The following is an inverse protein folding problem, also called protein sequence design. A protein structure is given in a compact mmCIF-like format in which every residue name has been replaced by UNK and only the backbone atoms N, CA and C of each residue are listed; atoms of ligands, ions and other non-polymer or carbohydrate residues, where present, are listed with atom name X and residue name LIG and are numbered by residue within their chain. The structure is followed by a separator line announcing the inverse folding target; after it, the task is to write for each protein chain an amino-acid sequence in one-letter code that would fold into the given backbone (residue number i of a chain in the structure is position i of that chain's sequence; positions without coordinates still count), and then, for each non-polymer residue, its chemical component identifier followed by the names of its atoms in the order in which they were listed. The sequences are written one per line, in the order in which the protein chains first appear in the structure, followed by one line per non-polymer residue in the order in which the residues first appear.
data_IF_281720362197
#
_entry.id   IF_281720362197
#
_cell.length_a   1.000
_cell.length_b   1.000
_cell.length_c   1.000
_cell.angle_alpha   90.00
_cell.angle_beta   90.00
_cell.angle_gamma   90.00
#
_symmetry.space_group_name_H-M   'P 1'
#
loop_
_entity.id
_entity.type
_entity.pdbx_description
1 polymer ?
#
# COMPACT_ATOMS: atom_id res chain seq x y z
N UNK A 1 29.91 -13.13 5.10
CA UNK A 1 28.81 -13.15 3.91
C UNK A 1 27.73 -13.79 4.17
N UNK A 2 26.40 -13.68 3.83
CA UNK A 2 25.33 -14.12 3.85
C UNK A 2 25.82 -16.10 3.38
N UNK A 3 25.07 -16.68 4.18
CA UNK A 3 25.46 -18.29 3.49
C UNK A 3 23.61 -18.24 2.59
N UNK A 4 23.84 -19.15 1.41
CA UNK A 4 22.78 -19.35 0.50
C UNK A 4 23.26 -20.43 -0.67
N UNK A 5 22.95 -21.73 -0.43
CA UNK A 5 23.27 -22.07 -1.71
C UNK A 5 21.85 -22.81 -1.80
N UNK A 6 22.08 -23.67 -3.63
CA UNK A 6 20.74 -23.72 -4.08
C UNK A 6 20.87 -25.46 -5.20
N UNK A 7 20.16 -26.09 -5.09
CA UNK A 7 20.73 -27.18 -6.12
C UNK A 7 20.11 -26.90 -7.52
N UNK A 8 20.94 -26.76 -8.33
CA UNK A 8 20.76 -25.93 -9.76
C UNK A 8 20.50 -26.62 -10.37
N UNK A 9 20.92 -27.64 -10.75
CA UNK A 9 20.24 -29.08 -11.80
C UNK A 9 20.54 -30.28 -11.35
N UNK A 10 19.54 -31.41 -11.49
CA UNK A 10 19.94 -32.87 -10.92
C UNK A 10 19.69 -33.55 -12.76
N UNK A 11 20.71 -34.37 -12.54
CA UNK A 11 20.65 -35.22 -13.93
C UNK A 11 20.62 -36.93 -13.37
N UNK A 12 19.54 -37.47 -13.62
CA UNK A 12 19.71 -39.02 -13.54
C UNK A 12 20.46 -40.03 -14.67
N UNK A 13 20.84 -40.84 -13.88
CA UNK A 13 21.76 -42.35 -14.79
C UNK A 13 21.25 -43.14 -14.15
N UNK A 14 21.07 -44.58 -14.98
CA UNK A 14 20.86 -45.91 -14.03
C UNK A 14 21.41 -45.93 -12.95
N UNK A 15 22.68 -45.48 -12.54
CA UNK A 15 23.57 -46.05 -11.23
C UNK A 15 23.82 -44.61 -10.46
N UNK A 16 23.80 -43.51 -11.00
CA UNK A 16 23.77 -42.57 -10.59
C UNK A 16 23.24 -41.19 -10.19
N UNK A 17 22.95 -40.25 -9.90
CA UNK A 17 22.12 -38.96 -10.13
C UNK A 17 23.60 -37.98 -9.66
N UNK A 18 24.01 -36.81 -10.92
CA UNK A 18 24.30 -36.08 -10.81
C UNK A 18 23.59 -34.58 -9.81
N UNK A 19 24.34 -34.43 -8.99
CA UNK A 19 23.78 -32.95 -8.34
C UNK A 19 24.63 -31.84 -8.64
N UNK A 20 23.88 -30.55 -9.01
CA UNK A 20 24.78 -29.35 -8.83
C UNK A 20 24.23 -28.62 -8.03
N UNK A 21 25.15 -28.15 -7.08
CA UNK A 21 24.80 -26.81 -5.92
C UNK A 21 25.74 -26.09 -6.37
N UNK A 22 24.87 -24.76 -6.31
CA UNK A 22 25.67 -23.62 -6.63
C UNK A 22 25.58 -22.78 -5.28
N UNK A 23 26.89 -22.06 -4.98
CA UNK A 23 26.48 -21.27 -3.77
C UNK A 23 26.68 -19.82 -4.28
N UNK A 24 25.71 -19.32 -4.01
CA UNK A 24 25.04 -18.01 -4.79
C UNK A 24 25.47 -16.47 -3.62
N UNK A 25 26.52 -16.68 -2.74
CA UNK A 25 27.14 -15.67 -1.62
C UNK A 25 28.28 -16.01 -1.58
N UNK A 26 28.74 -16.92 -2.04
CA UNK A 26 30.53 -17.21 -2.40
C UNK A 26 30.79 -17.61 -0.14
N UNK A 27 29.94 -18.13 0.26
CA UNK A 27 30.63 -17.76 1.05
C UNK A 27 31.34 -19.43 1.53
N UNK A 28 32.33 -19.47 2.05
CA UNK A 28 33.25 -20.78 2.11
C UNK A 28 32.80 -21.73 3.99
N UNK A 29 31.70 -22.05 3.70
CA UNK A 29 31.21 -22.66 5.43
C UNK A 29 30.76 -24.38 4.19
N UNK A 30 30.95 -25.16 4.93
CA UNK A 30 29.95 -26.62 4.52
C UNK A 30 28.80 -26.96 4.37
N UNK A 31 28.28 -27.38 3.39
CA UNK A 31 26.56 -27.81 3.04
C UNK A 31 26.32 -28.88 3.18
N UNK A 32 25.52 -29.71 4.26
CA UNK A 32 24.59 -30.89 4.22
C UNK A 32 23.80 -31.12 3.05
N UNK A 33 23.98 -32.17 2.36
CA UNK A 33 22.93 -32.88 1.30
C UNK A 33 22.25 -34.27 1.38
N UNK A 34 21.11 -34.19 1.50
CA UNK A 34 20.29 -34.84 1.97
C UNK A 34 19.41 -35.80 0.86
N UNK A 35 19.50 -37.19 1.03
CA UNK A 35 18.59 -37.90 -0.29
C UNK A 35 17.52 -38.48 0.80
N UNK A 36 15.91 -38.29 0.29
CA UNK A 36 14.87 -38.61 0.92
C UNK A 36 14.33 -39.58 -0.17
N UNK A 37 13.38 -40.72 0.69
CA UNK A 37 12.29 -41.31 -0.15
C UNK A 37 11.26 -41.45 0.87
N UNK A 38 10.50 -41.47 -0.03
CA UNK A 38 8.80 -41.00 1.43
C UNK A 38 9.09 -40.45 2.14
N UNK A 39 9.88 -38.75 2.38
CA UNK A 39 9.80 -38.20 3.66
C UNK A 39 10.67 -38.97 4.56
N UNK A 40 11.65 -40.05 4.51
CA UNK A 40 12.43 -40.30 5.14
C UNK A 40 14.03 -40.35 4.79
N UNK A 41 14.94 -40.13 5.61
CA UNK A 41 16.39 -39.57 5.17
C UNK A 41 16.71 -41.27 4.94
N UNK A 42 17.80 -41.34 4.02
CA UNK A 42 18.12 -42.39 3.15
C UNK A 42 19.79 -42.04 3.53
N UNK A 43 20.32 -40.75 3.34
CA UNK A 43 21.60 -40.21 3.47
C UNK A 43 21.63 -38.91 3.20
N UNK A 44 22.88 -38.63 4.45
CA UNK A 44 23.02 -37.22 4.61
C UNK A 44 24.89 -37.20 4.72
N UNK A 45 25.14 -36.48 3.20
CA UNK A 45 26.69 -36.46 2.77
C UNK A 45 26.98 -35.08 3.00
N UNK A 46 28.29 -34.30 3.81
CA UNK A 46 28.71 -33.01 3.81
C UNK A 46 29.74 -32.37 2.78
N UNK A 47 29.40 -31.39 2.06
CA UNK A 47 30.50 -30.91 1.31
C UNK A 47 31.24 -30.02 1.67
N UNK A 48 32.45 -29.71 1.51
CA UNK A 48 32.80 -28.41 1.87
C UNK A 48 33.94 -27.81 0.65
N UNK A 49 34.27 -26.23 1.07
CA UNK A 49 34.74 -25.98 -0.72
C UNK A 49 34.06 -25.81 -1.70
N UNK A 50 32.59 -25.60 -1.95
CA UNK A 50 32.08 -25.29 -2.99
C UNK A 50 32.48 -23.80 -3.22
N UNK A 51 32.73 -23.48 -4.50
CA UNK A 51 33.16 -22.60 -4.97
C UNK A 51 32.12 -21.45 -5.44
N UNK A 52 31.92 -21.64 -6.58
CA UNK A 52 30.66 -21.32 -7.62
C UNK A 52 29.23 -22.07 -7.55
N UNK A 53 30.10 -23.20 -8.15
CA UNK A 53 29.09 -24.71 -8.67
C UNK A 53 30.03 -25.89 -8.27
N UNK A 54 29.35 -26.99 -7.85
CA UNK A 54 29.83 -28.10 -7.83
C UNK A 54 28.93 -29.18 -8.11
N UNK A 55 29.55 -29.76 -9.41
CA UNK A 55 28.43 -31.40 -9.58
C UNK A 55 28.82 -32.36 -8.75
N UNK A 56 27.87 -32.93 -8.13
CA UNK A 56 28.92 -34.33 -7.23
C UNK A 56 27.82 -35.37 -7.81
N UNK A 57 28.85 -36.80 -7.73
CA UNK A 57 27.89 -38.12 -8.03
C UNK A 57 27.43 -38.40 -6.76
N UNK A 58 26.38 -39.14 -6.69
CA UNK A 58 25.59 -39.85 -5.64
C UNK A 58 25.33 -41.09 -6.70
N UNK A 59 25.16 -42.23 -5.40
CA UNK A 59 24.40 -43.36 -6.12
C UNK A 59 22.68 -43.52 -6.03
N UNK A 60 22.22 -44.01 -7.04
CA UNK A 60 21.17 -43.84 -7.69
C UNK A 60 20.17 -44.42 -6.86
N UNK A 61 19.91 -44.63 -5.02
CA UNK A 61 18.84 -45.42 -4.52
C UNK A 61 17.50 -45.01 -5.04
N UNK A 62 17.02 -44.60 -5.97
CA UNK A 62 15.89 -44.21 -6.52
C UNK A 62 15.26 -43.11 -5.11
N UNK A 63 15.56 -41.67 -4.36
CA UNK A 63 15.31 -41.11 -3.81
C UNK A 63 14.13 -40.24 -4.88
N UNK A 64 13.23 -39.66 -4.30
CA UNK A 64 12.22 -38.41 -4.54
C UNK A 64 12.77 -37.71 -4.76
N UNK A 65 13.40 -37.05 -3.55
CA UNK A 65 13.74 -35.73 -2.91
C UNK A 65 15.19 -35.67 -3.07
N UNK A 66 16.19 -34.23 -3.15
CA UNK A 66 17.21 -33.89 -2.70
C UNK A 66 17.07 -32.80 -1.93
N UNK A 67 17.44 -32.76 -0.96
CA UNK A 67 17.47 -31.12 0.42
C UNK A 67 18.66 -30.75 0.38
N UNK A 68 19.36 -29.53 0.57
CA UNK A 68 20.24 -29.11 1.29
C UNK A 68 20.20 -28.66 2.41
N UNK A 69 20.62 -28.85 3.66
CA UNK A 69 20.79 -28.25 5.35
C UNK A 69 19.20 -28.59 5.77
N UNK A 70 18.63 -29.97 5.62
CA UNK A 70 17.45 -29.85 5.90
C UNK A 70 17.33 -30.48 7.71
N UNK A 71 18.13 -30.79 8.34
CA UNK A 71 18.65 -30.16 9.67
C UNK A 71 18.50 -29.17 10.22
N UNK A 72 18.66 -27.68 8.82
CA UNK A 72 18.72 -26.64 9.46
C UNK A 72 19.84 -26.06 10.46
N UNK A 73 20.95 -26.76 10.27
CA UNK A 73 21.91 -26.40 11.46
C UNK A 73 22.98 -25.63 11.01
N UNK A 74 22.59 -25.07 9.37
CA UNK A 74 23.51 -23.82 8.93
C UNK A 74 22.49 -22.33 8.82
N UNK A 75 22.67 -21.63 9.18
CA UNK A 75 21.98 -20.36 9.12
C UNK A 75 21.86 -20.02 7.98
N UNK A 76 20.96 -20.19 7.32
CA UNK A 76 21.19 -19.75 5.68
C UNK A 76 20.24 -18.79 4.95
N UNK A 77 20.17 -18.04 4.58
CA UNK A 77 19.03 -16.76 4.36
C UNK A 77 18.29 -17.24 3.39
N UNK A 78 18.35 -18.48 2.54
CA UNK A 78 16.96 -18.86 1.55
C UNK A 78 16.85 -20.18 1.48
N UNK A 79 16.30 -20.68 2.27
CA UNK A 79 15.93 -22.76 2.53
C UNK A 79 15.20 -22.71 1.78
N UNK A 80 14.48 -22.03 0.60
CA UNK A 80 13.13 -22.47 -0.55
C UNK A 80 14.10 -23.17 -1.35
N UNK A 81 14.88 -22.95 -2.31
CA UNK A 81 15.83 -23.53 -3.00
C UNK A 81 16.79 -24.36 -2.62
N UNK A 82 16.96 -24.80 -1.53
CA UNK A 82 17.97 -25.88 -1.44
C UNK A 82 17.08 -27.54 -1.69
N UNK A 83 15.45 -27.34 -1.90
CA UNK A 83 14.94 -28.59 -2.48
C UNK A 83 14.72 -28.73 -3.87
N UNK A 84 14.83 -29.95 -4.05
CA UNK A 84 14.72 -30.71 -5.60
C UNK A 84 14.02 -31.66 -5.34
N UNK A 85 12.84 -31.83 -6.37
CA UNK A 85 12.17 -33.16 -6.21
C UNK A 85 12.71 -33.94 -7.53
N UNK A 86 12.69 -34.80 -7.77
CA UNK A 86 13.40 -35.56 -8.73
C UNK A 86 11.82 -36.20 -9.74
N UNK A 87 10.98 -36.67 -9.09
CA UNK A 87 9.69 -37.07 -9.58
C UNK A 87 8.53 -35.75 -9.53
N UNK A 88 7.58 -35.50 -10.88
CA UNK A 88 7.16 -34.40 -11.10
C UNK A 88 7.40 -33.59 -11.80
N UNK A 89 6.35 -32.54 -11.93
CA UNK A 89 6.68 -31.20 -13.09
C UNK A 89 7.47 -30.52 -12.68
N UNK A 90 7.94 -29.43 -13.59
CA UNK A 90 9.53 -29.14 -13.40
C UNK A 90 9.22 -27.89 -12.26
N UNK A 91 8.04 -27.30 -12.29
CA UNK A 91 7.80 -26.13 -11.14
C UNK A 91 7.87 -26.07 -10.00
N UNK A 92 7.36 -27.62 -9.40
CA UNK A 92 6.86 -27.71 -8.08
C UNK A 92 7.70 -28.39 -7.05
N UNK A 93 8.99 -27.73 -6.37
CA UNK A 93 9.85 -28.72 -5.83
C UNK A 93 9.23 -28.75 -4.52
N UNK A 94 8.50 -28.46 -3.67
CA UNK A 94 7.94 -28.08 -2.58
C UNK A 94 6.17 -28.32 -2.60
N UNK A 95 5.90 -29.18 -2.00
CA UNK A 95 4.22 -29.18 -1.89
C UNK A 95 3.77 -28.07 -1.22
N UNK A 96 2.23 -28.04 -1.54
CA UNK A 96 1.38 -26.67 -1.49
C UNK A 96 0.67 -27.10 -0.33
N UNK A 97 1.20 -25.76 0.73
CA UNK A 97 0.12 -25.66 2.60
C UNK A 97 -0.49 -24.78 2.17
N UNK A 98 -2.28 -25.28 2.75
CA UNK A 98 -3.16 -24.34 2.84
C UNK A 98 -3.01 -24.35 4.25
N UNK A 99 -2.77 -23.00 4.26
CA UNK A 99 -3.36 -22.26 6.23
C UNK A 99 -4.45 -21.83 6.51
N UNK A 100 -5.00 -21.46 7.62
CA UNK A 100 -5.88 -20.54 7.84
C UNK A 100 -4.71 -19.21 8.90
N UNK A 101 -5.17 -18.61 8.46
CA UNK A 101 -4.10 -17.15 9.54
C UNK A 101 -2.85 -17.09 8.67
N UNK A 102 -1.85 -15.90 8.96
CA UNK A 102 -0.37 -15.89 9.29
C UNK A 102 0.53 -17.01 10.18
N UNK A 103 0.84 -17.49 9.63
CA UNK A 103 2.33 -18.53 10.73
C UNK A 103 3.88 -18.01 9.92
N UNK A 104 4.62 -18.56 11.05
CA UNK A 104 5.72 -18.84 10.98
C UNK A 104 6.28 -19.35 9.20
N UNK A 105 7.19 -19.35 8.69
CA UNK A 105 7.34 -20.33 7.33
C UNK A 105 7.99 -21.38 7.46
N UNK A 106 7.65 -22.34 6.46
CA UNK A 106 7.94 -23.51 6.75
C UNK A 106 8.97 -23.74 5.09
N UNK A 107 9.96 -24.30 5.58
CA UNK A 107 10.82 -23.78 3.89
C UNK A 107 10.33 -25.43 3.16
N UNK A 108 9.77 -26.23 4.24
CA UNK A 108 9.42 -27.44 3.41
C UNK A 108 8.07 -27.16 1.90
N UNK A 109 7.32 -26.11 2.33
CA UNK A 109 6.60 -26.33 1.77
C UNK A 109 5.87 -24.95 1.15
N UNK A 110 5.23 -25.10 -0.19
CA UNK A 110 4.97 -23.60 -0.40
C UNK A 110 3.76 -23.55 0.16
N UNK A 111 3.85 -22.38 0.82
CA UNK A 111 2.80 -22.08 2.05
C UNK A 111 1.72 -20.85 1.39
N UNK A 112 0.37 -21.39 1.15
CA UNK A 112 -0.98 -20.40 0.98
C UNK A 112 -1.72 -20.14 1.66
N UNK A 113 -1.65 -18.77 2.56
CA UNK A 113 -2.70 -18.22 3.82
C UNK A 113 -4.10 -17.75 3.48
N UNK A 114 -4.74 -18.19 3.86
CA UNK A 114 -6.47 -17.28 3.56
C UNK A 114 -6.63 -16.81 4.94
N UNK A 115 -7.84 -16.01 4.88
CA UNK A 115 -8.59 -15.23 5.98
C UNK A 115 -9.42 -15.08 5.32
N UNK A 116 -10.83 -14.78 5.86
CA UNK A 116 -12.12 -14.41 5.68
C UNK A 116 -11.79 -12.48 5.73
N UNK A 117 -12.70 -12.39 4.59
CA UNK A 117 -12.28 -10.44 4.75
C UNK A 117 -14.07 -9.81 4.53
N UNK A 118 -14.11 -8.85 4.83
CA UNK A 118 -15.33 -7.63 4.92
C UNK A 118 -15.13 -7.12 4.41
N UNK A 119 -15.96 -6.15 3.13
CA UNK A 119 -15.17 -4.93 2.96
C UNK A 119 -16.41 -4.18 2.64
N UNK A 120 -16.55 -2.87 2.57
CA UNK A 120 -17.71 -1.86 2.26
C UNK A 120 -17.68 -0.61 1.21
N UNK A 121 -18.29 -0.55 0.03
CA UNK A 121 -18.57 0.96 -0.69
C UNK A 121 -20.21 1.20 -0.72
N UNK A 122 -20.81 1.69 -1.05
CA UNK A 122 -21.57 2.08 -1.04
C UNK A 122 -22.48 1.41 -2.09
N UNK A 123 -21.83 0.90 -3.52
CA UNK A 123 -22.18 1.01 -4.71
C UNK A 123 -22.27 -0.86 -4.47
N UNK A 124 -21.02 -1.25 -4.01
CA UNK A 124 -21.07 -3.04 -4.00
C UNK A 124 -22.28 -3.04 -2.66
N UNK A 125 -22.24 -2.42 -1.74
CA UNK A 125 -22.33 -2.92 -0.35
C UNK A 125 -21.65 -3.46 0.27
N UNK A 126 -22.31 -4.32 0.89
CA UNK A 126 -20.75 -5.20 2.10
C UNK A 126 -20.60 -6.29 1.15
N UNK A 127 -19.49 -6.89 1.38
CA UNK A 127 -18.42 -7.55 0.50
C UNK A 127 -17.96 -8.91 0.96
N UNK A 128 -18.13 -9.74 1.62
CA UNK A 128 -17.82 -10.66 2.00
C UNK A 128 -16.84 -11.47 1.04
N UNK A 129 -15.85 -11.70 1.37
CA UNK A 129 -14.60 -12.45 0.62
C UNK A 129 -13.74 -13.36 1.51
N UNK A 130 -12.74 -13.64 0.56
CA UNK A 130 -10.94 -14.47 1.50
C UNK A 130 -10.22 -13.80 1.19
N UNK A 131 -9.09 -13.79 1.40
CA UNK A 131 -7.67 -13.13 1.19
C UNK A 131 -6.58 -14.20 1.13
N UNK A 132 -6.21 -14.12 0.09
CA UNK A 132 -5.33 -15.44 -0.09
C UNK A 132 -3.86 -14.64 -0.37
N UNK A 133 -2.88 -15.15 0.45
CA UNK A 133 -1.32 -14.23 0.39
C UNK A 133 -0.60 -15.81 1.25
N UNK A 134 1.27 -15.30 0.25
CA UNK A 134 1.75 -16.06 1.04
C UNK A 134 2.84 -15.06 2.22
N UNK A 135 2.39 -14.66 1.92
CA UNK A 135 3.25 -13.26 3.35
C UNK A 135 3.62 -13.84 4.56
N UNK A 136 4.19 -14.65 4.76
CA UNK A 136 5.13 -15.09 6.47
C UNK A 136 5.33 -13.60 7.15
N UNK A 137 5.38 -14.57 8.45
CA UNK A 137 6.21 -13.50 9.42
C UNK A 137 7.76 -13.02 8.77
N UNK A 138 8.91 -13.78 8.08
CA UNK A 138 9.86 -13.45 7.58
C UNK A 138 9.65 -12.82 6.21
N UNK A 139 10.48 -12.24 6.06
CA UNK A 139 10.24 -11.62 4.82
C UNK A 139 10.50 -12.13 3.48
N UNK A 140 10.07 -12.36 2.67
CA UNK A 140 9.80 -12.85 0.77
C UNK A 140 10.50 -11.96 0.06
N UNK A 141 11.39 -12.52 -0.74
CA UNK A 141 11.45 -11.59 -2.16
C UNK A 141 9.94 -11.62 -3.02
N UNK A 142 9.55 -12.67 -3.33
CA UNK A 142 8.26 -12.74 -3.93
C UNK A 142 6.68 -12.88 -3.05
N UNK A 143 6.12 -11.62 -3.19
CA UNK A 143 4.70 -11.88 -3.03
C UNK A 143 3.43 -11.44 -3.43
N UNK A 144 2.08 -12.32 -3.30
CA UNK A 144 1.41 -12.04 -3.70
C UNK A 144 0.32 -11.95 -2.54
N UNK A 145 -0.57 -11.14 -2.40
CA UNK A 145 -1.98 -11.07 -2.07
C UNK A 145 -3.24 -10.85 -2.94
N UNK A 146 -4.47 -11.71 -3.25
CA UNK A 146 -5.98 -11.66 -3.95
C UNK A 146 -6.52 -11.51 -3.25
N UNK A 147 -8.14 -10.55 -2.82
CA UNK A 147 -8.63 -10.70 -2.19
C UNK A 147 -9.89 -10.67 -3.32
N UNK A 148 -10.54 -11.56 -3.19
CA UNK A 148 -11.87 -11.64 -4.63
C UNK A 148 -13.09 -11.67 -3.11
N UNK A 149 -13.86 -11.31 -3.43
CA UNK A 149 -15.12 -10.49 -2.92
C UNK A 149 -16.55 -10.63 -3.51
N UNK A 150 -17.84 -10.82 -2.90
CA UNK A 150 -18.94 -11.03 -3.74
C UNK A 150 -19.40 -9.59 -3.28
N UNK A 151 -20.05 -8.48 -4.11
CA UNK A 151 -21.02 -7.34 -3.87
C UNK A 151 -22.21 -7.49 -4.17
N UNK A 152 -22.63 -7.55 -2.63
CA UNK A 152 -23.95 -7.70 -1.96
C UNK A 152 -24.95 -7.30 -2.79
N UNK A 153 -24.77 -5.52 -3.10
CA UNK A 153 -25.78 -4.76 -3.53
C UNK A 153 -25.36 -5.18 -5.67
N UNK A 154 -24.29 -4.74 -5.32
CA UNK A 154 -24.25 -4.95 -7.59
C UNK A 154 -24.51 -6.19 -7.70
N UNK A 155 -23.80 -7.49 -6.95
CA UNK A 155 -24.39 -8.44 -7.28
C UNK A 155 -23.34 -9.11 -8.30
N UNK A 156 -21.88 -8.46 -8.15
CA UNK A 156 -20.73 -8.77 -8.93
C UNK A 156 -19.40 -9.95 -7.89
N UNK A 157 -19.00 -10.08 -8.90
CA UNK A 157 -17.21 -10.36 -8.22
C UNK A 157 -16.80 -9.16 -8.43
N UNK A 158 -16.05 -9.11 -7.00
CA UNK A 158 -15.40 -8.23 -6.62
C UNK A 158 -14.08 -7.91 -6.44
N UNK A 159 -12.72 -7.24 -5.91
CA UNK A 159 -11.82 -7.33 -5.21
C UNK A 159 -10.44 -6.50 -5.75
N UNK A 160 -9.31 -6.95 -4.86
CA UNK A 160 -8.38 -6.42 -5.55
C UNK A 160 -6.92 -7.84 -5.42
N UNK A 161 -6.05 -7.19 -6.16
CA UNK A 161 -4.73 -8.27 -6.36
C UNK A 161 -3.50 -7.96 -6.33
N UNK A 162 -2.49 -8.01 -5.98
CA UNK A 162 -1.20 -7.93 -6.10
C UNK A 162 0.07 -8.53 -6.22
N UNK A 163 1.29 -8.14 -6.77
CA UNK A 163 1.80 -9.37 -7.35
C UNK A 163 3.38 -8.18 -6.45
N UNK A 164 4.30 -8.67 -5.62
CA UNK A 164 5.60 -7.78 -5.04
C UNK A 164 6.76 -8.67 -5.58
N UNK A 165 7.86 -7.99 -5.59
CA UNK A 165 9.10 -8.36 -5.76
C UNK A 165 9.88 -7.59 -4.79
N UNK A 166 11.10 -8.03 -4.01
CA UNK A 166 11.52 -7.81 -3.19
C UNK A 166 13.20 -7.44 -3.61
N UNK A 167 13.61 -6.66 -3.69
CA UNK A 167 15.02 -7.04 -3.85
C UNK A 167 16.08 -5.60 -3.55
N UNK A 168 16.60 -6.32 -1.99
CA UNK A 168 17.28 -6.31 -1.20
C UNK A 168 18.88 -5.89 -1.51
N UNK A 169 19.21 -4.39 -1.33
CA UNK A 169 20.61 -4.40 -1.36
C UNK A 169 21.59 -3.33 -0.18
N UNK A 170 21.73 -4.63 0.77
CA UNK A 170 22.32 -4.57 1.75
C UNK A 170 23.18 -3.22 2.38
N UNK A 171 24.16 -2.87 1.37
CA UNK A 171 25.11 -2.36 1.53
C UNK A 171 25.35 -1.30 0.72
N UNK A 172 24.32 -1.03 0.49
CA UNK A 172 23.96 0.85 -0.60
C UNK A 172 22.51 1.49 0.74
N UNK A 173 22.72 2.57 0.50
CA UNK A 173 21.50 3.84 1.14
C UNK A 173 20.29 3.57 0.66
N UNK A 174 20.08 3.15 -0.74
CA UNK A 174 18.98 2.68 -1.26
C UNK A 174 18.70 0.91 -0.61
N UNK A 175 18.48 0.43 0.22
CA UNK A 175 18.63 -0.79 0.74
C UNK A 175 17.08 -2.07 -0.12
N UNK A 176 15.90 -1.33 -0.49
CA UNK A 176 15.11 -1.97 -0.81
C UNK A 176 14.60 -1.25 -2.30
N UNK A 177 14.45 -2.33 -2.97
CA UNK A 177 14.23 -1.87 -4.29
C UNK A 177 12.88 -3.00 -3.75
N UNK A 178 11.50 -2.36 -4.72
CA UNK A 178 10.38 -3.04 -4.62
C UNK A 178 9.82 -2.61 -6.11
N UNK A 179 9.40 -4.06 -6.87
CA UNK A 179 8.80 -3.55 -7.94
C UNK A 179 7.27 -4.52 -7.38
N UNK A 180 5.94 -3.95 -8.27
CA UNK A 180 4.74 -4.36 -7.87
C UNK A 180 4.08 -4.38 -8.88
N UNK A 181 2.98 -5.21 -8.98
CA UNK A 181 1.85 -5.03 -9.78
C UNK A 181 0.61 -4.73 -9.22
N UNK A 182 0.27 -4.00 -8.89
CA UNK A 182 -1.52 -4.47 -8.54
C UNK A 182 -2.64 -4.13 -9.64
N UNK A 183 -3.69 -4.22 -8.85
CA UNK A 183 -4.86 -4.60 -9.67
C UNK A 183 -6.41 -3.96 -9.07
N UNK A 184 -7.62 -4.04 -9.62
CA UNK A 184 -8.77 -3.90 -8.59
C UNK A 184 -9.61 -3.81 -9.39
N UNK A 185 -11.01 -4.29 -9.02
CA UNK A 185 -12.37 -4.13 -9.65
C UNK A 185 -13.22 -3.85 -8.62
N UNK A 186 -14.19 -2.80 -8.99
CA UNK A 186 -15.49 -2.95 -7.94
C UNK A 186 -16.20 -1.42 -8.59
N UNK A 187 -17.18 -1.06 -8.19
CA UNK A 187 -18.14 0.01 -8.86
C UNK A 187 -18.06 1.10 -7.76
N UNK A 188 -18.13 2.44 -8.96
CA UNK A 188 -17.98 3.61 -8.50
C UNK A 188 -19.52 4.66 -8.94
N UNK A 189 -20.54 3.78 -9.23
CA UNK A 189 -21.96 4.23 -9.51
C UNK A 189 -22.59 2.93 -9.67
N UNK A 190 -23.98 3.13 -8.97
CA UNK A 190 -24.63 2.22 -9.21
C UNK A 190 -24.89 1.95 -10.37
N UNK A 191 -24.44 0.00 -11.15
CA UNK A 191 -24.30 -0.30 -12.46
C UNK A 191 -23.12 0.38 -13.00
N UNK A 192 -22.17 0.67 -12.57
CA UNK A 192 -20.60 1.51 -13.29
C UNK A 192 -19.33 1.00 -12.31
N UNK A 193 -18.76 0.36 -12.98
CA UNK A 193 -17.60 -0.05 -12.74
C UNK A 193 -16.22 0.44 -13.21
N UNK A 194 -15.02 0.04 -12.41
CA UNK A 194 -14.34 0.54 -13.19
C UNK A 194 -13.05 -0.76 -12.54
N UNK A 195 -11.39 -0.73 -13.41
CA UNK A 195 -10.96 -1.55 -12.97
C UNK A 195 -9.61 -0.88 -13.14
N UNK A 196 -8.57 -1.06 -12.11
CA UNK A 196 -7.53 -0.36 -12.05
C UNK A 196 -5.82 -1.29 -12.30
N UNK A 197 -5.18 -0.88 -13.28
CA UNK A 197 -3.93 -1.53 -13.53
C UNK A 197 -2.89 -0.75 -13.27
N UNK A 198 -2.09 -1.19 -12.01
CA UNK A 198 -0.91 -0.42 -11.44
C UNK A 198 0.76 -0.96 -11.18
N UNK A 199 1.57 -0.89 -12.70
CA UNK A 199 2.67 -1.41 -12.70
C UNK A 199 3.34 -0.44 -11.38
N UNK A 200 4.33 -0.35 -10.82
CA UNK A 200 5.15 0.42 -9.81
C UNK A 200 6.73 -0.30 -9.57
N UNK A 201 7.47 0.94 -9.56
CA UNK A 201 8.36 0.72 -8.94
C UNK A 201 8.94 1.55 -7.53
N UNK A 202 9.54 0.81 -6.66
CA UNK A 202 9.55 1.89 -4.91
C UNK A 202 11.18 1.62 -4.42
N UNK A 203 11.85 2.81 -4.59
CA UNK A 203 13.29 2.93 -3.93
C UNK A 203 13.03 3.32 -2.23
N UNK A 204 13.38 2.63 -1.63
CA UNK A 204 13.71 3.01 -0.33
C UNK A 204 14.91 3.10 0.21
N UNK A 205 15.20 4.08 0.99
CA UNK A 205 16.23 4.86 1.31
C UNK A 205 16.55 4.75 3.20
N UNK A 206 17.45 4.47 3.37
CA UNK A 206 17.77 4.49 4.63
C UNK A 206 18.51 5.99 5.05
N UNK A 207 18.78 6.53 6.30
CA UNK A 207 19.82 7.23 7.01
C UNK A 207 20.94 6.58 7.39
N UNK A 208 21.93 7.79 6.87
CA UNK A 208 23.08 7.52 7.42
C UNK A 208 23.47 6.96 8.91
N UNK A 209 23.19 7.90 10.02
CA UNK A 209 22.38 7.30 11.64
C UNK A 209 21.51 6.04 11.32
N UNK A 210 21.85 5.14 11.47
CA UNK A 210 20.96 3.78 11.90
C UNK A 210 19.83 4.36 13.01
N UNK A 211 20.35 5.25 13.99
CA UNK A 211 19.39 5.29 15.35
C UNK A 211 18.33 5.98 14.57
N UNK A 212 18.47 6.77 13.83
CA UNK A 212 17.38 7.61 13.25
C UNK A 212 16.04 6.86 12.61
N UNK A 213 15.12 7.90 12.78
CA UNK A 213 13.85 7.35 12.70
C UNK A 213 13.56 8.12 11.26
N UNK A 214 14.31 8.49 10.32
CA UNK A 214 13.99 9.09 8.98
C UNK A 214 13.86 7.81 8.43
N UNK A 215 12.98 8.13 7.48
CA UNK A 215 12.38 7.54 5.80
C UNK A 215 12.48 8.06 4.99
N UNK A 216 13.05 7.46 3.89
CA UNK A 216 12.47 8.19 2.82
C UNK A 216 12.51 7.06 1.52
N UNK A 217 11.28 7.85 0.85
CA UNK A 217 11.01 6.49 -0.44
C UNK A 217 10.61 7.57 -1.79
N UNK A 218 11.45 7.00 -2.93
CA UNK A 218 10.98 7.44 -3.88
C UNK A 218 9.70 6.15 -5.15
N UNK A 219 8.63 6.82 -5.22
CA UNK A 219 8.07 5.61 -5.98
C UNK A 219 7.92 6.14 -7.16
N UNK A 220 7.73 5.38 -8.16
CA UNK A 220 7.03 5.44 -10.01
C UNK A 220 6.11 4.42 -9.94
N UNK A 221 5.03 5.33 -10.41
CA UNK A 221 3.83 3.75 -10.45
C UNK A 221 2.87 4.64 -11.87
N UNK A 222 2.56 4.08 -12.60
CA UNK A 222 1.81 4.74 -13.40
C UNK A 222 0.22 3.51 -13.47
N UNK A 223 -0.95 4.66 -13.00
CA UNK A 223 -2.11 4.07 -13.12
C UNK A 223 -2.90 4.24 -13.88
N UNK A 224 -3.10 3.03 -14.23
CA UNK A 224 -4.47 3.01 -15.55
C UNK A 224 -5.10 2.42 -15.49
N UNK A 225 -6.45 3.45 -15.55
CA UNK A 225 -7.84 3.48 -15.10
C UNK A 225 -8.86 3.10 -15.96
N UNK A 226 -9.55 1.81 -16.22
CA UNK A 226 -10.66 1.76 -16.99
C UNK A 226 -12.06 1.84 -16.34
N UNK A 227 -12.86 2.19 -16.72
CA UNK A 227 -14.15 2.58 -16.34
C UNK A 227 -15.23 2.36 -17.21
N UNK A 228 -16.71 1.71 -16.98
CA UNK A 228 -17.53 2.06 -17.31
C UNK A 228 -18.87 3.21 -17.69
N UNK A 229 -18.69 3.60 -18.63
CA UNK A 229 -19.49 4.95 -18.85
C UNK A 229 -21.36 4.49 -19.15
N UNK A 230 -21.72 5.72 -18.49
CA UNK A 230 -23.02 5.78 -19.11
C UNK A 230 -23.20 6.22 -20.58
N UNK A 231 -23.82 5.56 -21.11
CA UNK A 231 -24.27 6.23 -22.99
C UNK A 231 -24.54 7.46 -23.38
N UNK A 232 -24.82 7.94 -22.32
CA UNK A 232 -25.76 9.21 -21.84
C UNK A 232 -24.45 10.41 -21.34
N UNK A 233 -23.38 9.90 -21.04
CA UNK A 233 -22.42 10.70 -20.41
C UNK A 233 -21.54 10.93 -21.63
N UNK A 234 -21.76 12.65 -22.09
CA UNK A 234 -20.37 13.62 -22.52
C UNK A 234 -19.12 13.30 -22.37
N UNK A 235 -18.30 12.49 -21.62
CA UNK A 235 -17.45 12.22 -20.84
C UNK A 235 -16.48 11.97 -22.05
N UNK A 236 -15.61 12.18 -22.35
CA UNK A 236 -14.80 11.94 -23.73
C UNK A 236 -13.73 10.68 -23.66
N UNK A 237 -13.19 10.76 -22.72
CA UNK A 237 -12.00 9.57 -21.91
C UNK A 237 -12.72 8.71 -20.68
N UNK A 238 -13.77 8.04 -20.42
CA UNK A 238 -13.68 6.57 -20.13
C UNK A 238 -12.63 5.97 -19.22
N UNK A 239 -11.48 5.81 -19.83
CA UNK A 239 -9.89 4.96 -20.11
C UNK A 239 -9.22 6.63 -19.86
N UNK A 240 -8.16 5.77 -19.07
CA UNK A 240 -6.83 6.77 -18.98
C UNK A 240 -5.82 6.73 -17.82
N UNK A 241 -4.85 7.30 -17.85
CA UNK A 241 -3.45 6.33 -17.69
C UNK A 241 -2.76 8.26 -16.90
N UNK A 242 -2.60 7.91 -15.43
CA UNK A 242 -1.68 8.65 -15.27
C UNK A 242 -0.47 8.07 -14.53
N UNK A 243 0.33 8.49 -15.20
CA UNK A 243 2.07 8.48 -14.48
C UNK A 243 2.38 9.28 -13.23
N UNK A 244 2.78 8.48 -12.60
CA UNK A 244 2.87 9.35 -10.96
C UNK A 244 4.37 8.99 -10.54
N UNK A 245 5.12 10.13 -10.28
CA UNK A 245 6.20 9.72 -9.24
C UNK A 245 6.49 10.94 -8.16
N UNK A 246 6.67 10.15 -6.77
CA UNK A 246 6.11 10.77 -5.20
C UNK A 246 7.29 10.20 -4.89
N UNK A 247 8.22 11.34 -3.94
CA UNK A 247 8.73 11.42 -3.17
C UNK A 247 8.32 11.89 -1.53
N UNK A 248 8.58 10.89 -0.25
CA UNK A 248 8.09 10.99 0.81
C UNK A 248 9.54 10.87 1.44
N UNK A 249 9.18 11.76 2.29
CA UNK A 249 10.48 11.84 3.49
C UNK A 249 9.78 11.98 4.90
N UNK A 250 9.64 11.44 5.51
CA UNK A 250 9.46 11.42 6.88
C UNK A 250 10.38 10.96 8.14
N UNK A 251 10.04 11.92 9.25
CA UNK A 251 11.01 11.71 10.58
C UNK A 251 9.80 11.50 12.08
N UNK A 252 9.95 10.90 12.63
CA UNK A 252 8.94 10.23 13.28
C UNK A 252 9.30 10.27 14.40
N UNK A 253 9.07 11.09 15.75
CA UNK A 253 9.47 10.72 17.08
C UNK A 253 8.13 11.01 17.96
N UNK A 254 8.32 10.61 19.17
CA UNK A 254 6.84 10.66 20.37
C UNK A 254 6.89 11.91 20.21
N UNK A 255 7.59 13.00 20.37
CA UNK A 255 7.53 14.44 20.59
C UNK A 255 7.37 14.98 19.10
N UNK A 256 8.11 14.87 18.20
CA UNK A 256 7.82 15.49 16.81
C UNK A 256 7.69 14.75 15.54
N UNK A 257 7.00 14.87 14.90
CA UNK A 257 7.00 14.40 13.26
C UNK A 257 7.36 15.38 12.19
N UNK A 258 7.73 15.48 11.54
CA UNK A 258 7.94 16.10 9.94
C UNK A 258 7.84 15.43 8.75
N UNK A 259 7.28 15.30 7.89
CA UNK A 259 6.86 14.87 7.15
C UNK A 259 6.65 15.57 5.65
N UNK A 260 7.40 15.73 4.85
CA UNK A 260 7.41 16.29 3.36
C UNK A 260 7.65 14.85 2.57
N UNK A 261 6.37 15.64 1.20
CA UNK A 261 6.17 15.21 0.16
C UNK A 261 6.34 15.33 -1.48
N UNK A 262 6.75 15.53 -2.18
CA UNK A 262 6.86 15.85 -3.77
C UNK A 262 6.41 15.35 -4.32
N UNK A 263 5.22 15.49 -5.39
CA UNK A 263 4.35 14.60 -6.16
C UNK A 263 4.36 15.20 -7.48
N UNK A 264 4.60 14.54 -8.71
CA UNK A 264 4.27 14.29 -10.04
C UNK A 264 3.38 13.84 -10.67
N UNK A 265 2.55 14.83 -11.04
CA UNK A 265 1.75 13.88 -12.47
C UNK A 265 1.36 14.15 -13.88
N UNK A 266 1.73 12.88 -14.41
CA UNK A 266 1.54 13.37 -15.88
C UNK A 266 0.32 11.99 -16.92
N UNK A 267 -0.35 13.11 -17.50
CA UNK A 267 -1.46 12.06 -18.25
C UNK A 267 -1.45 13.03 -19.71
N UNK A 268 -2.21 12.61 -20.47
CA UNK A 268 -2.26 13.10 -21.57
C UNK A 268 -3.18 14.42 -21.93
N UNK A 269 -4.17 14.71 -20.52
CA UNK A 269 -4.51 15.81 -20.80
C UNK A 269 -4.05 17.03 -20.16
N UNK A 270 -3.28 16.56 -19.15
CA UNK A 270 -2.96 17.74 -18.04
C UNK A 270 -1.27 17.13 -17.23
N UNK A 271 -0.42 18.07 -16.80
CA UNK A 271 0.55 17.63 -15.84
C UNK A 271 0.85 18.48 -14.55
N UNK A 272 0.71 18.15 -13.38
CA UNK A 272 0.75 19.02 -12.17
C UNK A 272 1.74 18.48 -11.57
N UNK A 273 2.25 19.29 -10.36
CA UNK A 273 3.49 19.04 -8.82
C UNK A 273 2.32 19.46 -8.40
N UNK A 274 2.41 18.86 -6.91
CA UNK A 274 2.29 18.88 -5.99
C UNK A 274 3.09 19.09 -4.73
N UNK A 275 3.06 19.52 -3.75
CA UNK A 275 4.02 19.64 -2.86
C UNK A 275 2.97 19.54 -1.44
N UNK A 276 3.42 19.05 -0.24
CA UNK A 276 2.79 18.90 1.22
C UNK A 276 4.22 18.68 2.10
N UNK A 277 3.75 18.99 3.36
CA UNK A 277 4.88 19.69 4.69
C UNK A 277 3.81 19.33 5.59
N UNK A 278 3.92 18.38 6.54
CA UNK A 278 3.02 18.41 7.95
C UNK A 278 4.16 18.40 8.86
N UNK A 279 3.68 19.03 9.82
CA UNK A 279 4.29 19.22 11.41
C UNK A 279 3.62 18.91 12.16
N UNK A 280 3.83 18.34 13.34
CA UNK A 280 3.38 17.79 14.36
C UNK A 280 4.25 17.73 15.75
N UNK A 281 3.84 18.40 16.50
CA UNK A 281 4.56 18.31 18.27
C UNK A 281 3.69 18.52 19.04
N UNK A 282 4.13 17.20 19.65
CA UNK A 282 3.52 16.92 21.42
C UNK A 282 4.93 17.67 22.76
N UNK A 283 3.86 18.36 23.07
CA UNK A 283 3.89 19.10 23.78
C UNK A 283 4.25 18.56 25.37
N UNK A 284 4.97 18.41 26.24
CA UNK A 284 4.63 18.09 27.55
C UNK A 284 3.74 18.29 28.77
N UNK A 285 3.22 19.45 28.65
CA UNK A 285 1.57 19.32 29.05
C UNK A 285 0.40 18.86 28.28
N UNK A 286 0.90 17.71 27.04
CA UNK A 286 0.01 16.68 26.32
C UNK A 286 -1.04 17.88 25.41
N UNK A 287 -0.35 19.00 25.22
CA UNK A 287 -0.99 19.86 24.24
C UNK A 287 -0.48 19.35 22.95
N UNK A 288 -1.17 19.45 21.74
CA UNK A 288 -0.60 18.87 20.46
C UNK A 288 -0.69 19.98 19.57
N UNK A 289 0.18 19.99 18.64
CA UNK A 289 -0.13 21.28 17.53
C UNK A 289 0.26 20.41 16.19
N UNK A 290 -0.64 20.89 14.94
CA UNK A 290 -0.57 19.78 13.99
C UNK A 290 -0.70 21.04 13.19
N UNK A 291 0.35 21.39 11.69
CA UNK A 291 0.15 22.69 11.33
C UNK A 291 0.75 21.16 9.63
N UNK A 292 -0.04 21.95 8.56
CA UNK A 292 -0.19 21.26 7.36
C UNK A 292 -0.05 22.64 6.30
N UNK A 293 0.93 22.35 5.50
CA UNK A 293 0.92 23.26 4.23
C UNK A 293 0.84 22.38 2.95
N UNK A 294 0.38 22.46 1.95
CA UNK A 294 -0.11 21.66 0.56
C UNK A 294 0.29 23.29 -0.34
N UNK A 295 0.62 23.17 -1.29
CA UNK A 295 1.26 23.36 -2.79
C UNK A 295 0.88 23.14 -3.92
N UNK A 296 -0.04 23.04 -4.37
CA UNK A 296 -0.32 22.04 -5.85
C UNK A 296 -0.13 22.90 -7.34
N UNK A 297 0.18 23.06 -8.56
CA UNK A 297 -0.13 23.60 -9.89
C UNK A 297 -0.05 22.70 -10.85
N UNK A 298 -0.91 23.15 -11.59
CA UNK A 298 -0.46 22.30 -12.90
C UNK A 298 0.37 23.33 -13.78
N UNK A 299 1.40 22.53 -14.55
CA UNK A 299 2.09 22.89 -15.53
C UNK A 299 1.65 23.20 -16.94
N UNK A 300 0.93 22.20 -16.82
CA UNK A 300 -0.32 22.05 -18.42
C UNK A 300 -1.67 21.34 -17.81
N UNK A 301 -2.70 22.27 -18.48
CA UNK A 301 -3.75 21.53 -18.41
C UNK A 301 -4.97 21.76 -19.51
N UNK A 302 -4.94 20.67 -20.24
CA UNK A 302 -6.20 20.85 -21.15
C UNK A 302 -7.55 20.52 -21.29
N UNK A 303 -7.41 19.72 -19.92
CA UNK A 303 -9.11 19.66 -19.66
C UNK A 303 -10.14 20.10 -19.91
N UNK A 304 -11.73 19.40 -20.18
CA UNK A 304 -12.31 20.01 -20.03
C UNK A 304 -13.53 20.10 -19.36
N UNK A 305 -13.03 19.92 -17.88
CA UNK A 305 -13.73 19.41 -16.55
C UNK A 305 -12.92 20.02 -15.61
N UNK A 306 -13.59 19.53 -14.53
CA UNK A 306 -12.53 19.44 -12.81
C UNK A 306 -12.58 18.44 -12.27
N UNK A 307 -12.57 17.24 -13.28
CA UNK A 307 -11.96 15.65 -12.96
C UNK A 307 -11.03 15.21 -12.06
N UNK A 308 -10.03 16.02 -12.68
CA UNK A 308 -8.53 16.28 -12.26
C UNK A 308 -8.12 17.15 -11.35
N UNK A 309 -8.84 18.25 -11.58
CA UNK A 309 -8.51 19.43 -10.76
C UNK A 309 -8.16 19.58 -9.08
N UNK A 310 -7.08 20.08 -8.48
CA UNK A 310 -7.05 20.28 -7.09
C UNK A 310 -8.36 20.75 -6.09
N UNK A 311 -8.54 19.69 -5.30
CA UNK A 311 -9.89 20.31 -4.46
C UNK A 311 -9.70 20.86 -2.79
N UNK A 312 -10.23 21.80 -2.44
CA UNK A 312 -10.22 22.13 -1.36
C UNK A 312 -10.37 21.51 -0.05
N UNK A 313 -11.57 20.77 0.08
CA UNK A 313 -12.04 20.00 0.71
C UNK A 313 -12.87 18.38 0.41
N UNK A 314 -13.06 18.03 -0.63
CA UNK A 314 -13.25 16.51 -0.96
C UNK A 314 -12.90 16.83 -2.64
N UNK A 315 -11.23 15.36 -2.83
CA UNK A 315 -10.43 15.66 -3.61
C UNK A 315 -11.50 14.26 -4.81
N UNK A 316 -11.23 14.46 -6.30
CA UNK A 316 -12.54 13.54 -7.25
C UNK A 316 -11.91 12.07 -7.35
N UNK A 317 -10.98 11.71 -6.53
CA UNK A 317 -10.35 10.41 -6.64
C UNK A 317 -10.35 10.03 -7.93
N UNK A 318 -9.88 10.20 -8.81
CA UNK A 318 -9.07 10.30 -10.36
C UNK A 318 -8.25 9.04 -10.52
N UNK A 319 -7.78 8.38 -9.10
CA UNK A 319 -6.86 7.44 -9.08
C UNK A 319 -7.65 6.50 -8.72
N UNK A 320 -8.56 6.49 -7.98
CA UNK A 320 -9.09 5.77 -7.15
C UNK A 320 -8.60 4.99 -6.20
N UNK A 321 -7.36 5.91 -5.19
CA UNK A 321 -6.78 5.45 -4.29
C UNK A 321 -7.22 5.67 -3.11
N UNK A 322 -8.63 7.00 -3.18
CA UNK A 322 -9.05 7.17 -1.87
C UNK A 322 -10.24 6.11 -1.34
N UNK A 323 -10.40 6.20 -0.08
CA UNK A 323 -11.27 5.13 0.80
C UNK A 323 -12.42 5.99 0.88
N UNK A 324 -13.07 6.19 -0.10
CA UNK A 324 -14.30 6.91 -0.36
C UNK A 324 -15.70 5.72 0.11
N UNK A 325 -16.50 5.66 0.98
CA UNK A 325 -18.00 5.00 1.14
C UNK A 325 -18.51 4.83 -0.19
N UNK A 326 -19.03 7.06 -0.55
CA UNK A 326 -19.42 6.74 -1.60
C UNK A 326 -18.91 7.83 -2.25
N UNK A 327 -17.97 7.13 -3.21
CA UNK A 327 -17.07 8.44 -3.96
C UNK A 327 -17.76 9.35 -4.96
N UNK A 328 -18.63 8.97 -5.80
CA UNK A 328 -19.63 9.33 -6.05
C UNK A 328 -20.69 9.85 -6.17
N UNK A 329 -20.97 9.86 -4.82
CA UNK A 329 -21.82 11.12 -3.85
C UNK A 329 -22.00 12.48 -3.02
N UNK A 330 -22.56 13.18 -3.98
CA UNK A 330 -22.54 14.88 -3.98
C UNK A 330 -23.58 15.44 -2.76
N UNK A 331 -24.57 14.26 -2.12
CA UNK A 331 -25.33 14.72 -1.17
C UNK A 331 -25.64 13.41 -0.27
N UNK A 332 -26.27 13.29 0.77
CA UNK A 332 -26.23 12.55 1.93
C UNK A 332 -25.53 12.46 3.15
N UNK A 333 -25.16 11.37 3.99
CA UNK A 333 -23.94 11.34 4.63
C UNK A 333 -22.56 11.26 3.80
N UNK A 334 -22.52 9.88 2.96
CA UNK A 334 -21.56 9.96 2.19
C UNK A 334 -20.88 10.89 1.71
N UNK A 335 -21.43 11.68 1.07
CA UNK A 335 -20.91 12.77 1.29
C UNK A 335 -20.13 14.08 1.98
N UNK A 336 -20.53 13.90 3.10
CA UNK A 336 -19.62 14.21 4.55
C UNK A 336 -18.56 13.92 4.63
N UNK A 337 -18.39 12.41 4.24
CA UNK A 337 -16.86 12.18 4.32
C UNK A 337 -15.99 12.81 3.85
N UNK A 338 -14.57 13.02 4.37
CA UNK A 338 -13.51 13.94 4.06
C UNK A 338 -12.29 12.62 3.90
N UNK A 339 -11.30 13.18 3.73
CA UNK A 339 -10.14 12.34 3.27
C UNK A 339 -8.91 13.53 3.35
N UNK A 340 -8.48 13.95 4.15
CA UNK A 340 -7.40 14.96 4.32
C UNK A 340 -6.31 14.75 2.98
N UNK A 341 -6.73 15.30 2.32
CA UNK A 341 -5.39 15.46 1.29
C UNK A 341 -5.73 16.81 0.08
N UNK A 342 -4.90 17.19 -0.63
CA UNK A 342 -4.97 18.35 -1.33
C UNK A 342 -5.16 19.99 -0.23
N UNK A 343 -5.87 20.57 -0.75
CA UNK A 343 -6.51 21.59 0.14
C UNK A 343 -6.38 21.15 1.71
N UNK A 344 -7.64 20.17 2.08
CA UNK A 344 -7.41 20.01 3.46
C UNK A 344 -8.65 19.83 4.20
N UNK A 345 -9.53 21.11 3.77
CA UNK A 345 -10.44 22.01 4.19
C UNK A 345 -11.78 20.84 4.33
N UNK A 346 -12.29 21.59 5.83
CA UNK A 346 -13.70 20.94 6.27
C UNK A 346 -14.55 21.61 6.06
N UNK A 347 -15.02 22.98 5.27
CA UNK A 347 -16.13 23.29 5.35
C UNK A 347 -16.34 23.33 3.63
N UNK A 348 -18.03 23.21 3.43
CA UNK A 348 -18.23 23.20 2.02
C UNK A 348 -18.27 24.55 1.49
N UNK A 349 -16.78 24.48 0.97
CA UNK A 349 -17.36 26.55 -0.15
C UNK A 349 -17.33 26.00 -0.97
N UNK A 350 -17.81 27.48 -2.03
CA UNK A 350 -18.28 27.55 -3.52
C UNK A 350 -17.30 27.42 -4.28
N UNK A 351 -17.04 26.77 -5.30
CA UNK A 351 -15.59 26.48 -6.13
C UNK A 351 -14.46 26.03 -5.43
N UNK A 352 -14.88 24.96 -4.95
CA UNK A 352 -13.79 24.07 -3.73
C UNK A 352 -13.05 23.80 -4.91
N UNK A 353 -12.93 23.79 -6.35
CA UNK A 353 -11.66 23.06 -7.14
C UNK A 353 -10.57 24.00 -7.29
N UNK A 354 -9.40 23.73 -7.83
CA UNK A 354 -8.94 24.93 -9.05
C UNK A 354 -8.12 23.90 -9.80
N UNK A 355 -8.43 24.21 -10.81
CA UNK A 355 -7.74 23.81 -12.21
C UNK A 355 -6.04 24.36 -12.49
N UNK A 356 -5.41 25.35 -12.13
CA UNK A 356 -4.67 26.36 -11.98
C UNK A 356 -3.59 26.11 -10.57
N UNK A 357 -3.65 26.46 -9.94
CA UNK A 357 -3.03 26.38 -8.84
C UNK A 357 -3.90 26.59 -7.04
N UNK A 358 -3.19 25.71 -5.99
CA UNK A 358 -3.81 25.70 -4.87
C UNK A 358 -2.15 25.42 -3.77
N UNK A 359 -2.68 26.44 -3.05
CA UNK A 359 -2.03 26.94 -1.56
C UNK A 359 -2.58 26.69 -0.42
N UNK A 360 -2.52 25.76 0.70
CA UNK A 360 -3.17 26.01 1.68
C UNK A 360 -2.70 25.82 2.80
N UNK A 361 -2.60 26.21 4.03
CA UNK A 361 -2.09 26.22 5.56
C UNK A 361 -3.44 25.43 6.05
N UNK A 362 -3.13 24.69 7.04
CA UNK A 362 -4.07 24.18 8.17
C UNK A 362 -3.59 23.79 9.22
N UNK A 363 -4.17 24.56 10.49
CA UNK A 363 -3.95 24.44 11.40
C UNK A 363 -4.33 23.68 12.52
N UNK A 364 -3.91 22.55 13.65
CA UNK A 364 -5.12 22.25 15.08
C UNK A 364 -3.96 22.29 15.66
N UNK A 365 -5.04 22.26 17.24
CA UNK A 365 -4.47 22.00 18.19
C UNK A 365 -5.82 21.91 19.57
N UNK A 366 -5.01 20.65 20.05
CA UNK A 366 -6.09 20.00 21.90
C UNK A 366 -6.43 21.22 22.23
N UNK A 367 -8.56 21.39 22.79
CA UNK A 367 -8.56 22.43 23.85
C UNK A 367 -8.36 21.14 25.07
N UNK A 368 -8.82 19.71 24.87
CA UNK A 368 -8.92 18.94 25.71
C UNK A 368 -8.93 17.31 24.92
N UNK A 369 -8.05 16.85 25.83
CA UNK A 369 -7.65 14.95 24.87
C UNK A 369 -8.49 15.22 23.85
N UNK A 370 -9.96 15.03 23.27
CA UNK A 370 -10.31 14.88 22.27
C UNK A 370 -11.18 15.71 21.54
N UNK A 371 -11.23 16.84 22.02
CA UNK A 371 -11.32 17.83 21.46
C UNK A 371 -10.47 19.35 20.70
N UNK A 372 -10.43 19.39 19.85
CA UNK A 372 -9.54 20.04 19.22
C UNK A 372 -10.60 21.35 18.08
N UNK A 373 -9.77 22.58 18.19
CA UNK A 373 -9.67 23.59 17.39
C UNK A 373 -8.54 23.43 16.37
N UNK A 374 -9.78 24.03 14.89
CA UNK A 374 -8.63 23.35 13.89
C UNK A 374 -9.10 25.02 13.04
N UNK A 375 -8.14 25.74 12.38
CA UNK A 375 -8.24 26.32 11.27
C UNK A 375 -7.50 26.47 9.89
N UNK A 376 -8.05 26.72 8.98
CA UNK A 376 -7.34 26.78 7.40
C UNK A 376 -7.42 27.89 6.82
N UNK A 377 -6.84 28.24 6.07
CA UNK A 377 -6.26 29.50 4.83
C UNK A 377 -5.83 28.88 3.67
N UNK A 378 -6.54 29.67 2.82
CA UNK A 378 -5.80 29.00 1.54
C UNK A 378 -6.11 30.04 0.02
N UNK A 379 -5.82 29.73 -0.60
CA UNK A 379 -5.32 30.78 -2.23
C UNK A 379 -5.73 29.48 -3.07
N UNK A 380 -6.45 29.75 -3.85
CA UNK A 380 -7.27 28.70 -5.02
C UNK A 380 -7.07 29.78 -6.40
N UNK A 381 -6.53 29.28 -7.92
CA UNK A 381 -6.74 29.59 -8.66
C UNK A 381 -7.50 28.85 -9.58
N UNK A 382 -8.68 29.68 -10.40
CA UNK A 382 -8.57 28.64 -12.10
C UNK A 382 -8.43 29.70 -13.34
N UNK A 383 -7.86 29.32 -14.00
CA UNK A 383 -7.24 30.06 -15.09
C UNK A 383 -8.15 31.50 -16.03
N UNK A 384 -9.41 31.38 -15.27
CA UNK A 384 -10.41 32.08 -16.37
C UNK A 384 -10.84 32.84 -14.90
N UNK A 385 -10.12 32.69 -13.97
CA UNK A 385 -11.20 33.49 -12.84
C UNK A 385 -9.74 33.91 -12.23
N UNK A 386 -10.31 35.00 -11.28
CA UNK A 386 -9.03 35.65 -10.08
C UNK A 386 -8.64 34.52 -9.37
N UNK A 387 -7.47 34.55 -8.60
CA UNK A 387 -7.10 34.01 -6.98
C UNK A 387 -8.07 34.66 -6.02
N UNK A 388 -8.63 33.20 -5.45
CA UNK A 388 -9.83 33.58 -4.52
C UNK A 388 -8.80 33.30 -2.91
N UNK A 389 -9.41 34.10 -2.22
CA UNK A 389 -9.05 33.66 -0.77
C UNK A 389 -9.95 33.06 0.09
N UNK A 390 -9.75 32.03 0.74
CA UNK A 390 -10.11 31.00 1.74
C UNK A 390 -10.07 30.09 2.49
N UNK A 391 -10.97 30.88 3.97
CA UNK A 391 -10.29 30.09 5.19
C UNK A 391 -11.64 29.50 5.92
N UNK A 392 -11.75 28.57 6.77
CA UNK A 392 -12.62 28.13 7.59
C UNK A 392 -11.65 27.78 9.42
N UNK A 393 -12.42 27.74 9.94
CA UNK A 393 -12.32 27.59 11.47
C UNK A 393 -13.39 26.40 11.91
N UNK A 394 -12.94 25.60 13.28
CA UNK A 394 -14.19 24.48 13.32
C UNK A 394 -13.75 24.03 14.80
N UNK A 395 -14.60 23.03 15.14
CA UNK A 395 -14.30 22.05 15.76
C UNK A 395 -14.27 20.81 15.61
N UNK A 396 -13.01 19.95 16.31
CA UNK A 396 -12.76 18.58 15.73
C UNK A 396 -12.81 17.77 17.28
N UNK A 397 -13.64 16.63 16.90
CA UNK A 397 -13.65 15.79 17.73
C UNK A 397 -12.86 14.08 17.68
N UNK A 398 -12.48 14.39 18.45
CA UNK A 398 -10.67 12.83 17.44
C UNK A 398 -11.39 11.89 18.33
N UNK A 399 -12.62 11.19 18.71
CA UNK A 399 -13.10 10.23 19.65
C UNK A 399 -11.81 9.11 19.22
N UNK A 400 -11.65 8.59 18.14
CA UNK A 400 -10.34 7.47 18.15
C UNK A 400 -9.65 7.91 16.59
N UNK A 401 -8.09 8.36 17.52
CA UNK A 401 -7.07 8.82 16.71
C UNK A 401 -6.93 8.36 14.51
N UNK A 402 -7.65 8.63 13.48
CA UNK A 402 -7.08 8.08 12.41
C UNK A 402 -8.20 7.14 12.22
N UNK A 403 -9.36 6.71 13.14
CA UNK A 403 -10.45 6.00 12.84
C UNK A 403 -11.66 7.11 12.95
N UNK A 404 -11.74 7.73 13.95
CA UNK A 404 -13.35 8.10 13.82
C UNK A 404 -12.91 9.51 14.22
N UNK A 405 -13.36 10.49 13.48
CA UNK A 405 -13.35 11.96 13.63
C UNK A 405 -14.04 12.46 13.29
N UNK A 406 -15.32 13.41 13.76
CA UNK A 406 -16.15 14.51 13.40
C UNK A 406 -15.79 16.27 13.54
N UNK A 407 -15.99 16.75 12.24
CA UNK A 407 -15.40 17.84 12.33
C UNK A 407 -16.81 18.63 11.89
N UNK A 408 -17.00 19.99 13.18
CA UNK A 408 -17.69 20.35 13.12
C UNK A 408 -17.56 21.77 12.43
N UNK A 409 -17.88 22.61 11.11
CA UNK A 409 -17.49 23.83 11.04
C UNK A 409 -17.88 25.08 11.40
N UNK A 410 -17.49 25.92 11.99
CA UNK A 410 -18.23 26.90 13.13
C UNK A 410 -18.40 28.04 11.68
N UNK A 411 -16.82 28.95 11.42
CA UNK A 411 -16.83 29.80 10.82
C UNK A 411 -16.27 29.45 9.08
N UNK A 412 -16.72 30.17 8.30
CA UNK A 412 -15.69 30.01 7.08
C UNK A 412 -16.56 31.19 5.81
N UNK A 413 -15.98 31.46 4.81
CA UNK A 413 -16.16 32.09 3.61
C UNK A 413 -17.45 32.36 3.55
N UNK A 414 -18.30 31.21 4.11
CA UNK A 414 -20.15 31.23 4.24
C UNK A 414 -20.30 32.12 5.63
N UNK A 415 -19.60 32.35 6.28
CA UNK A 415 -19.73 33.40 7.36
C UNK A 415 -20.19 32.69 8.53
N UNK A 416 -21.13 32.43 9.32
CA UNK A 416 -21.52 32.10 10.82
C UNK A 416 -22.05 30.75 10.17
N UNK A 417 -21.14 29.36 10.34
CA UNK A 417 -22.31 28.35 9.35
C UNK A 417 -23.28 27.23 10.70
N UNK A 418 -23.22 27.47 11.86
CA UNK A 418 -24.10 27.28 12.83
C UNK A 418 -25.56 27.70 12.53
N UNK A 419 -25.79 29.13 11.97
CA UNK A 419 -26.74 29.49 11.67
C UNK A 419 -27.76 28.90 10.50
N UNK A 420 -27.10 27.99 9.63
CA UNK A 420 -27.56 27.49 8.54
C UNK A 420 -28.48 26.79 9.15
N UNK A 421 -29.78 26.62 8.29
CA UNK A 421 -30.48 25.24 9.09
C UNK A 421 -30.27 23.63 8.33
N UNK A 422 -29.41 23.96 7.59
CA UNK A 422 -28.94 22.39 6.86
C UNK A 422 -27.46 22.46 7.39
N UNK A 423 -27.32 23.14 8.62
CA UNK A 423 -26.01 22.89 9.45
C UNK A 423 -25.96 21.20 9.32
N UNK A 424 -26.02 20.67 10.07
CA UNK A 424 -25.92 19.35 9.72
C UNK A 424 -25.68 18.79 8.74
N UNK A 425 -25.75 19.01 7.62
CA UNK A 425 -25.18 18.40 5.98
C UNK A 425 -23.77 19.11 6.12
N UNK A 426 -23.05 20.65 6.74
CA UNK A 426 -22.09 20.91 6.84
C UNK A 426 -21.20 19.88 7.70
N UNK A 427 -21.65 19.05 8.63
CA UNK A 427 -20.63 18.42 9.73
C UNK A 427 -20.19 17.68 8.92
N UNK A 428 -18.35 17.25 9.11
CA UNK A 428 -17.70 16.07 8.06
C UNK A 428 -17.35 14.83 8.97
N UNK A 429 -17.05 13.82 8.59
CA UNK A 429 -16.37 12.64 9.04
C UNK A 429 -15.43 12.17 8.58
N UNK A 430 -14.02 11.43 8.90
CA UNK A 430 -13.76 10.33 8.60
C UNK A 430 -13.70 9.32 9.22
N UNK A 431 -13.52 7.91 8.11
CA UNK A 431 -14.41 6.87 8.95
C UNK A 431 -13.60 6.05 8.17
N UNK A 432 -12.66 4.93 9.05
CA UNK A 432 -11.83 4.00 8.25
C UNK A 432 -12.04 2.48 8.91
N UNK A 433 -13.07 1.81 7.47
CA UNK A 433 -13.48 0.51 8.16
C UNK A 433 -12.59 -1.21 8.07
N UNK A 434 -11.41 -0.86 8.22
CA UNK A 434 -10.92 -1.65 7.67
C UNK A 434 -10.44 -2.96 8.41
N UNK A 435 -10.77 -4.10 8.46
CA UNK A 435 -11.15 -4.85 9.93
C UNK A 435 -9.15 -4.64 10.99
N UNK A 436 -7.98 -4.67 9.94
CA UNK A 436 -7.21 -4.75 10.38
C UNK A 436 -6.87 -3.46 11.35
N UNK A 437 -7.34 -2.14 11.08
CA UNK A 437 -6.95 -1.41 12.08
C UNK A 437 -7.91 -1.92 13.02
N UNK A 438 -9.33 -1.69 13.18
CA UNK A 438 -10.13 -2.02 14.00
C UNK A 438 -9.95 -3.18 15.06
N UNK A 439 -9.18 -4.29 14.83
CA UNK A 439 -8.04 -4.85 15.79
C UNK A 439 -7.15 -4.32 16.42
N UNK A 440 -6.39 -3.27 15.59
CA UNK A 440 -5.58 -2.34 16.34
C UNK A 440 -6.15 -1.58 17.61
N UNK A 441 -7.25 -1.04 18.00
CA UNK A 441 -7.55 -0.57 18.96
C UNK A 441 -8.01 -1.73 19.85
N UNK A 442 -8.19 -2.53 19.77
CA UNK A 442 -8.32 -4.07 21.42
C UNK A 442 -6.49 -3.61 21.55
N UNK A 443 -5.36 -3.48 20.89
CA UNK A 443 -3.99 -3.68 21.17
C UNK A 443 -3.34 -2.46 21.31
N UNK A 444 -3.96 -1.12 21.73
CA UNK A 444 -3.33 0.35 20.97
C UNK A 444 -4.19 1.27 21.96
N UNK A 445 -4.44 0.72 23.20
CA UNK A 445 -4.97 1.65 24.48
C UNK A 445 -6.21 1.48 24.57
N UNK A 446 -6.85 0.25 25.23
CA UNK A 446 -8.15 -0.39 26.31
C UNK A 446 -7.43 -1.12 27.35
N UNK A 447 -6.25 -0.89 27.18
CA UNK A 447 -5.91 -1.37 28.73
C UNK A 447 -4.71 -0.25 29.11
#
# INVERSE_FOLDING_TARGET
KKIDFKISKITRSQDSIYVTIKNKTHANVPISLFTLKNDSIQAKNWYTNIPKQQTISLPNTHPNKLVLNYDKIIPEYNQRDNWKSLNGIIFNHRPLQIRAFKDVENPYYNQLFHIPIVYYNYYDGITPGARFYNKSFLEKPFIYDIRPSYGLNSGKLVGAGSLLYRHYRRDSRNYLNTFSLSGSYFHYKPGYSYSTITPAVRFTFRPDDYRSNKRSILLFRNVNVFREVDETSTTEEPNYSVFNTRFVSTQNTVENFLSYSGDFQLSQKFSKLAFTLEYRKLFQNNRQLNLRFFYGKFLHNNTNSDFFSFALDRPTDYLFDLQYLGRSENSGIYSQQIIISEGGFKSKLDNPLANDWMATVNGSTNLWKWIEIYGDAGLLKNSQNDSQFVYDAGIRLNLVTDYFELYFPMYSNNGWEVDDARYAEKIRFIVTLSPRTLLGLFTRKWF
#
